data_IF_004319956547
#
_entry.id   IF_004319956547
#
_cell.length_a   1.000
_cell.length_b   1.000
_cell.length_c   1.000
_cell.angle_alpha   90.00
_cell.angle_beta   90.00
_cell.angle_gamma   90.00
#
_symmetry.space_group_name_H-M   'P 1'
#
loop_
_entity.id
_entity.type
_entity.pdbx_description
1 polymer ?
#
# COMPACT_ATOMS: atom_id res chain seq x y z
N UNK A 1 -5.36 1.51 20.00
CA UNK A 1 -4.70 1.93 20.95
C UNK A 1 -4.17 1.00 21.51
N UNK A 2 -3.03 0.78 21.85
CA UNK A 2 -2.31 -0.35 22.91
C UNK A 2 -1.56 -1.50 22.63
N UNK A 3 -0.98 -1.71 21.34
CA UNK A 3 -0.18 -2.55 21.30
C UNK A 3 0.69 -1.57 20.69
N UNK A 4 1.43 -0.88 20.95
CA UNK A 4 2.67 -0.22 20.78
C UNK A 4 4.23 -1.16 21.80
N UNK A 5 4.66 -1.66 20.12
CA UNK A 5 5.99 -2.21 20.47
C UNK A 5 7.30 -1.97 21.09
N UNK A 6 7.36 -2.33 22.30
CA UNK A 6 9.03 -2.17 23.04
C UNK A 6 10.24 -2.03 21.74
N UNK A 7 10.80 -0.58 22.16
CA UNK A 7 12.03 -0.51 21.29
C UNK A 7 12.91 -1.62 21.21
N UNK A 8 12.96 -2.77 21.89
CA UNK A 8 13.68 -3.89 22.04
C UNK A 8 13.12 -4.52 21.02
N UNK A 9 11.70 -5.23 21.07
CA UNK A 9 10.37 -5.39 20.09
C UNK A 9 11.01 -5.27 18.45
N UNK A 10 10.82 -3.74 18.29
CA UNK A 10 11.26 -2.77 17.04
C UNK A 10 12.38 -3.29 16.44
N UNK A 11 13.68 -3.49 17.34
CA UNK A 11 14.95 -3.82 17.27
C UNK A 11 15.10 -4.94 16.48
N UNK A 12 14.51 -6.03 17.47
CA UNK A 12 14.91 -7.20 16.67
C UNK A 12 13.54 -7.74 15.51
N UNK A 13 12.74 -7.12 15.26
CA UNK A 13 11.81 -7.36 13.85
C UNK A 13 12.49 -6.70 12.53
N UNK A 14 13.35 -5.70 12.83
CA UNK A 14 14.53 -4.59 12.45
C UNK A 14 15.40 -5.42 11.37
N UNK A 15 15.95 -6.42 12.72
CA UNK A 15 17.49 -7.08 12.68
C UNK A 15 16.51 -8.23 11.70
N UNK A 16 15.76 -8.66 11.97
CA UNK A 16 14.60 -9.85 10.94
C UNK A 16 14.75 -9.17 9.49
N UNK A 17 14.39 -8.26 9.67
CA UNK A 17 13.71 -7.77 8.58
C UNK A 17 15.03 -7.10 7.33
N UNK A 18 15.57 -7.04 7.59
CA UNK A 18 17.00 -6.51 7.30
C UNK A 18 17.51 -7.62 6.44
N UNK A 19 18.07 -8.86 7.46
CA UNK A 19 18.17 -10.15 6.84
C UNK A 19 17.23 -10.89 5.87
N UNK A 20 16.31 -10.96 6.08
CA UNK A 20 15.20 -11.46 4.72
C UNK A 20 15.44 -10.62 3.31
N UNK A 21 15.70 -9.95 3.70
CA UNK A 21 15.96 -8.70 2.48
C UNK A 21 17.74 -8.69 2.00
N UNK A 22 18.24 -9.34 2.98
CA UNK A 22 20.04 -9.13 2.42
C UNK A 22 20.33 -7.77 2.52
N UNK A 23 20.24 -7.22 3.68
CA UNK A 23 20.53 -5.81 3.88
C UNK A 23 20.41 -4.87 2.60
N UNK A 24 19.49 -4.84 1.66
CA UNK A 24 19.42 -4.66 0.53
C UNK A 24 18.29 -3.43 0.24
N UNK A 25 17.97 -3.24 1.41
CA UNK A 25 16.71 -2.25 1.55
C UNK A 25 17.08 -1.75 2.42
N UNK A 26 16.06 0.11 2.19
CA UNK A 26 16.28 0.90 3.17
C UNK A 26 15.83 0.47 3.95
N UNK A 27 16.50 0.60 5.16
CA UNK A 27 16.51 0.46 6.94
C UNK A 27 15.79 1.53 7.36
N UNK A 28 16.40 3.20 7.01
CA UNK A 28 15.37 3.89 7.44
C UNK A 28 14.11 4.28 7.00
N UNK A 29 13.27 4.01 6.20
CA UNK A 29 12.23 3.62 5.36
C UNK A 29 11.85 2.96 6.13
N UNK A 30 12.05 2.02 6.68
CA UNK A 30 11.44 0.26 7.44
C UNK A 30 11.37 0.66 8.69
N UNK A 31 12.51 1.40 9.48
CA UNK A 31 12.48 1.62 10.80
C UNK A 31 11.50 3.11 11.18
N UNK A 32 10.96 3.89 9.99
CA UNK A 32 10.12 5.13 9.97
C UNK A 32 8.56 4.42 10.00
N UNK A 33 8.65 3.10 9.41
CA UNK A 33 7.15 2.55 9.16
C UNK A 33 7.02 1.63 10.31
N UNK A 34 8.25 1.09 11.04
CA UNK A 34 7.92 0.31 12.41
C UNK A 34 7.19 1.73 13.94
N UNK A 35 8.07 2.64 13.80
CA UNK A 35 7.70 4.25 14.54
C UNK A 35 6.65 4.77 14.50
N UNK A 36 5.68 4.97 13.58
CA UNK A 36 4.66 5.40 12.57
C UNK A 36 3.70 4.41 12.34
N UNK A 37 4.17 3.36 12.24
CA UNK A 37 2.48 2.69 11.88
C UNK A 37 1.14 2.67 12.51
N UNK A 38 1.50 2.74 13.74
CA UNK A 38 0.12 2.32 14.78
C UNK A 38 -0.69 4.14 15.03
N UNK A 39 0.65 5.03 13.98
CA UNK A 39 -0.56 6.65 14.14
C UNK A 39 -1.14 6.54 12.62
N UNK A 40 -0.57 5.98 11.81
CA UNK A 40 -1.37 6.10 10.68
C UNK A 40 -2.41 4.85 10.70
N UNK A 41 -2.37 3.90 11.27
CA UNK A 41 -3.44 3.52 11.25
C UNK A 41 -4.62 3.77 12.01
N UNK A 42 -4.21 3.93 12.87
CA UNK A 42 -4.89 5.26 13.77
C UNK A 42 -6.17 6.27 13.24
N UNK A 43 -4.86 6.92 12.22
CA UNK A 43 -5.35 8.04 11.66
C UNK A 43 -6.58 7.34 10.69
N UNK A 44 -5.93 6.19 9.61
CA UNK A 44 -7.13 5.46 8.68
C UNK A 44 -8.62 5.09 9.64
N UNK A 45 -7.80 4.45 11.01
CA UNK A 45 -9.76 3.70 11.64
C UNK A 45 -10.80 5.19 12.09
N UNK A 46 -9.76 6.53 12.31
CA UNK A 46 -10.36 7.36 12.76
C UNK A 46 -11.67 7.66 11.49
N UNK A 47 -10.68 8.02 10.29
CA UNK A 47 -11.24 8.83 8.94
C UNK A 47 -12.36 7.14 8.32
N UNK A 48 -11.82 6.38 8.46
CA UNK A 48 -13.09 5.00 8.41
C UNK A 48 -14.07 5.52 9.05
N UNK A 49 -14.15 5.47 10.60
CA UNK A 49 -15.50 5.46 11.36
C UNK A 49 -16.34 6.49 10.77
N UNK A 50 -15.73 7.39 10.43
CA UNK A 50 -16.73 9.03 10.10
C UNK A 50 -16.86 8.74 8.53
N UNK A 51 -16.56 7.87 7.94
CA UNK A 51 -16.90 7.81 6.25
C UNK A 51 -18.17 6.45 6.19
N UNK A 52 -18.06 5.51 7.78
CA UNK A 52 -18.56 4.71 7.86
C UNK A 52 -19.61 3.99 7.57
N UNK A 53 -19.77 3.71 6.17
CA UNK A 53 -20.88 2.41 6.03
C UNK A 53 -20.69 1.99 4.11
N UNK A 54 -19.78 1.04 4.19
CA UNK A 54 -20.02 0.24 2.53
C UNK A 54 -20.96 -0.46 2.76
N UNK A 55 -21.93 -0.59 1.85
CA UNK A 55 -23.46 -1.75 1.88
C UNK A 55 -24.13 -1.95 3.19
N UNK A 56 -23.88 -0.61 4.13
CA UNK A 56 -24.71 -0.55 5.15
C UNK A 56 -24.32 -1.38 6.48
N UNK A 57 -23.04 -1.34 6.97
CA UNK A 57 -22.17 -2.12 7.47
C UNK A 57 -21.00 -0.91 7.62
N UNK A 58 -20.84 -1.14 9.42
CA UNK A 58 -19.90 -0.35 9.68
C UNK A 58 -18.45 -1.22 9.52
N UNK A 59 -17.20 -0.90 8.99
CA UNK A 59 -16.04 -1.86 9.26
C UNK A 59 -15.48 -1.73 10.06
N UNK A 60 -15.40 -2.83 10.92
CA UNK A 60 -14.73 -2.77 12.12
C UNK A 60 -13.15 -3.36 12.09
N UNK A 61 -12.09 -2.65 12.71
CA UNK A 61 -10.35 -3.27 12.58
C UNK A 61 -10.17 -4.30 13.77
N UNK A 62 -10.12 -5.35 13.32
CA UNK A 62 -9.77 -6.56 14.24
C UNK A 62 -7.93 -6.36 14.20
N UNK A 63 -6.96 -6.59 15.24
CA UNK A 63 -5.95 -6.91 14.80
C UNK A 63 -5.97 -8.82 14.61
N UNK A 64 -5.00 -9.03 13.80
CA UNK A 64 -4.54 -10.23 13.57
C UNK A 64 -3.40 -11.08 13.69
N UNK A 65 -3.50 -11.75 14.70
CA UNK A 65 -2.01 -12.20 14.95
C UNK A 65 -2.13 -13.56 14.18
N UNK A 66 -0.74 -12.90 13.53
CA UNK A 66 -0.19 -14.23 12.48
C UNK A 66 0.65 -15.26 13.47
N UNK A 67 0.23 -16.51 13.49
CA UNK A 67 1.12 -17.81 13.66
C UNK A 67 2.42 -17.61 12.93
N UNK A 68 3.12 -17.26 13.55
CA UNK A 68 4.72 -17.74 13.46
C UNK A 68 4.66 -19.16 13.41
N UNK A 69 5.54 -19.82 12.46
CA UNK A 69 6.13 -20.98 13.11
C UNK A 69 6.84 -21.23 14.83
N UNK A 70 6.56 -22.51 15.54
CA UNK A 70 6.41 -21.92 16.75
C UNK A 70 7.57 -22.40 16.80
N UNK A 71 8.44 -22.67 15.85
CA UNK A 71 10.50 -22.61 15.84
C UNK A 71 11.27 -21.12 15.55
N UNK A 72 9.84 -20.29 15.05
CA UNK A 72 10.51 -19.39 14.83
C UNK A 72 10.72 -18.68 16.05
N UNK A 73 11.69 -17.80 16.67
CA UNK A 73 12.58 -17.41 17.84
C UNK A 73 11.84 -16.00 17.90
N UNK A 74 10.98 -14.94 17.14
CA UNK A 74 10.02 -14.16 17.39
C UNK A 74 8.99 -13.73 17.82
N UNK A 75 8.52 -15.18 18.38
CA UNK A 75 7.23 -14.90 19.15
C UNK A 75 6.15 -14.53 17.97
N UNK A 76 5.21 -14.65 18.73
CA UNK A 76 4.25 -14.00 18.24
C UNK A 76 3.69 -12.62 18.37
N UNK A 77 3.95 -11.71 17.39
CA UNK A 77 3.73 -10.25 16.66
C UNK A 77 2.85 -10.05 16.58
N UNK A 78 1.82 -9.28 16.52
CA UNK A 78 0.64 -8.44 16.03
C UNK A 78 1.10 -8.14 14.94
N UNK A 79 0.64 -8.47 13.88
CA UNK A 79 1.28 -8.09 12.23
C UNK A 79 0.60 -7.42 11.20
N UNK A 80 -0.72 -7.49 11.52
CA UNK A 80 -1.91 -6.42 10.49
C UNK A 80 -3.18 -6.63 11.34
N UNK A 81 -3.90 -5.79 10.16
CA UNK A 81 -4.89 -5.62 10.82
C UNK A 81 -5.94 -6.00 9.87
N UNK A 82 -7.30 -6.46 9.90
CA UNK A 82 -8.30 -6.92 9.47
C UNK A 82 -9.35 -6.08 9.31
N UNK A 83 -10.31 -6.37 8.55
CA UNK A 83 -11.27 -5.03 8.16
C UNK A 83 -12.65 -6.27 8.30
N UNK A 84 -13.43 -5.87 9.10
CA UNK A 84 -14.52 -6.85 9.28
C UNK A 84 -15.48 -6.51 9.18
N UNK A 85 -17.34 -6.75 8.68
CA UNK A 85 -18.32 -6.53 8.71
C UNK A 85 -18.48 -5.08 7.02
N UNK A 86 -17.81 -5.50 6.16
CA UNK A 86 -17.76 -5.01 4.79
C UNK A 86 -18.59 -6.35 3.68
N UNK A 87 -18.79 -6.00 3.12
CA UNK A 87 -19.55 -6.81 1.73
C UNK A 87 -18.89 -7.72 1.05
N UNK A 88 -17.45 -7.50 1.15
CA UNK A 88 -16.41 -8.12 0.45
C UNK A 88 -15.80 -9.02 1.34
N UNK A 89 -16.04 -9.20 2.38
CA UNK A 89 -15.54 -9.70 3.71
C UNK A 89 -16.74 -11.11 4.39
N UNK A 90 -16.72 -11.98 3.43
CA UNK A 90 -18.03 -13.21 3.88
C UNK A 90 -17.66 -14.18 2.93
N UNK A 91 -16.40 -14.55 2.03
CA UNK A 91 -16.62 -15.99 1.59
C UNK A 91 -15.20 -16.26 0.86
N UNK A 92 -15.20 -17.40 0.04
CA UNK A 92 -13.67 -17.98 -0.09
C UNK A 92 -12.97 -16.93 -0.66
N UNK A 93 -13.43 -15.85 -1.94
CA UNK A 93 -12.71 -14.77 -2.46
C UNK A 93 -12.57 -13.53 -1.49
N UNK A 94 -12.49 -13.53 -0.01
CA UNK A 94 -12.65 -12.53 0.20
C UNK A 94 -11.83 -11.30 -0.04
N UNK A 95 -12.62 -10.09 0.26
CA UNK A 95 -11.46 -9.07 -0.12
C UNK A 95 -12.06 -7.80 0.83
N UNK A 96 -11.26 -7.93 1.76
CA UNK A 96 -11.80 -6.96 3.26
C UNK A 96 -10.98 -5.33 2.59
N UNK A 97 -9.75 -5.94 1.91
CA UNK A 97 -9.08 -4.30 1.59
C UNK A 97 -9.93 -3.69 0.43
N UNK A 98 -10.72 -4.29 -0.05
CA UNK A 98 -11.87 -3.66 -1.58
C UNK A 98 -12.70 -2.67 -0.22
N UNK A 99 -13.39 -2.85 0.77
CA UNK A 99 -13.95 -2.54 1.67
C UNK A 99 -13.12 -1.39 2.20
N UNK A 100 -12.21 -1.33 2.83
CA UNK A 100 -10.98 -0.13 2.86
C UNK A 100 -10.78 0.99 2.03
N UNK A 101 -10.88 0.07 0.70
CA UNK A 101 -10.27 1.25 -0.52
C UNK A 101 -12.18 2.28 -0.85
N UNK A 102 -13.07 1.36 -0.58
CA UNK A 102 -14.67 1.82 -1.01
C UNK A 102 -15.00 2.79 0.27
N UNK A 103 -14.44 2.61 1.48
CA UNK A 103 -14.93 3.19 2.23
C UNK A 103 -14.26 4.75 2.58
N UNK A 104 -12.30 4.62 2.24
CA UNK A 104 -11.44 5.69 2.00
C UNK A 104 -11.50 6.56 0.75
N UNK A 105 -12.89 5.46 -0.35
CA UNK A 105 -13.12 6.45 -1.50
C UNK A 105 -14.43 7.55 -1.44
N UNK A 106 -15.30 6.98 -0.45
CA UNK A 106 -16.49 7.52 -0.04
C UNK A 106 -16.24 8.84 1.04
N UNK A 107 -14.86 8.78 1.81
CA UNK A 107 -14.41 9.89 2.60
C UNK A 107 -13.90 10.94 1.73
N UNK A 108 -12.96 10.29 0.70
CA UNK A 108 -12.37 11.36 -0.33
C UNK A 108 -13.40 12.27 -0.98
N UNK A 109 -14.23 11.37 -0.90
CA UNK A 109 -15.72 12.16 -1.93
C UNK A 109 -16.57 13.17 -0.98
N UNK A 110 -16.59 12.76 -0.02
CA UNK A 110 -17.20 13.80 1.19
C UNK A 110 -16.24 14.95 1.14
N UNK A 111 -15.12 14.76 1.43
CA UNK A 111 -14.10 15.85 1.46
C UNK A 111 -14.13 16.79 0.25
N UNK A 112 -14.25 16.51 -0.86
CA UNK A 112 -14.46 17.17 -1.94
C UNK A 112 -13.16 17.24 -2.78
N UNK A 113 -12.79 15.91 -3.02
CA UNK A 113 -11.66 15.11 -3.99
C UNK A 113 -12.52 15.08 -4.79
N UNK A 114 -11.62 15.31 -5.97
CA UNK A 114 -12.10 15.56 -7.49
C UNK A 114 -11.48 13.55 -7.60
N UNK A 115 -12.20 12.41 -7.94
CA UNK A 115 -11.61 11.18 -8.14
C UNK A 115 -11.96 10.94 -9.51
N UNK A 116 -10.86 10.51 -10.11
CA UNK A 116 -11.05 10.43 -11.56
C UNK A 116 -10.55 8.74 -11.72
N UNK A 117 -11.19 7.91 -12.11
CA UNK A 117 -10.98 6.68 -12.95
C UNK A 117 -10.90 6.62 -14.10
N UNK A 118 -10.19 5.61 -14.42
CA UNK A 118 -10.13 5.47 -15.85
C UNK A 118 -9.49 6.34 -16.83
N UNK A 119 -8.18 6.94 -15.78
CA UNK A 119 -7.39 7.82 -16.16
C UNK A 119 -6.02 7.34 -16.18
N UNK A 120 -5.37 6.52 -16.98
CA UNK A 120 -4.14 5.92 -16.76
C UNK A 120 -3.03 7.04 -17.17
N UNK A 121 -2.15 6.45 -16.22
CA UNK A 121 -1.08 7.80 -15.84
C UNK A 121 -0.12 7.81 -17.05
N UNK A 122 0.36 8.09 -17.63
CA UNK A 122 1.15 8.11 -19.12
C UNK A 122 2.62 8.45 -18.86
N UNK A 123 2.84 10.07 -18.23
CA UNK A 123 3.98 10.65 -18.52
C UNK A 123 3.76 12.20 -17.19
N UNK A 124 4.98 12.05 -16.29
CA UNK A 124 5.11 13.36 -15.75
C UNK A 124 4.86 14.71 -16.89
N UNK A 125 4.99 15.71 -16.28
CA UNK A 125 4.92 16.96 -16.88
C UNK A 125 5.89 17.49 -16.02
N UNK A 126 7.00 18.06 -16.43
CA UNK A 126 7.90 19.30 -15.74
C UNK A 126 8.30 20.76 -16.46
N UNK A 127 8.64 21.13 -15.60
CA UNK A 127 9.05 22.69 -15.68
C UNK A 127 10.11 22.47 -14.61
N UNK A 128 11.26 22.66 -15.45
CA UNK A 128 12.67 22.64 -15.22
C UNK A 128 12.64 21.57 -14.66
N UNK A 129 13.37 21.35 -13.11
CA UNK A 129 13.35 20.23 -12.30
C UNK A 129 12.12 20.06 -11.70
N UNK A 130 11.08 21.04 -11.73
CA UNK A 130 9.47 20.95 -10.88
C UNK A 130 8.61 19.61 -11.49
N UNK A 131 8.19 18.72 -10.97
CA UNK A 131 6.90 18.24 -11.74
C UNK A 131 5.85 19.22 -11.07
N UNK A 132 5.01 19.56 -12.40
CA UNK A 132 3.80 20.37 -12.27
C UNK A 132 2.53 19.47 -12.81
N UNK A 133 2.38 18.00 -13.18
CA UNK A 133 1.07 17.81 -13.52
C UNK A 133 2.09 15.90 -14.01
N UNK A 134 0.94 15.57 -14.17
CA UNK A 134 0.30 14.72 -15.28
C UNK A 134 0.00 14.59 -16.50
N UNK A 135 0.47 13.51 -17.39
CA UNK A 135 -0.34 12.87 -18.60
C UNK A 135 -1.25 11.92 -18.46
N UNK A 136 -2.49 11.76 -18.69
CA UNK A 136 -3.13 10.60 -18.47
C UNK A 136 -4.36 10.21 -19.99
N UNK A 137 -3.95 8.71 -20.05
CA UNK A 137 -4.78 8.52 -20.95
C UNK A 137 -6.48 7.87 -20.65
N UNK A 138 -7.24 9.02 -20.71
CA UNK A 138 -8.89 8.50 -20.45
C UNK A 138 -9.48 7.20 -20.96
N UNK A 139 -10.62 7.09 -20.19
CA UNK A 139 -11.68 5.70 -21.27
C UNK A 139 -11.80 5.75 -22.71
N UNK A 140 -11.62 7.36 -23.26
CA UNK A 140 -11.48 6.67 -24.67
C UNK A 140 -10.52 7.27 -25.72
N UNK A 141 -9.39 6.97 -24.83
CA UNK A 141 -8.31 6.47 -25.20
C UNK A 141 -7.78 8.41 -25.60
N UNK A 142 -7.94 9.28 -25.25
CA UNK A 142 -7.75 10.29 -25.27
C UNK A 142 -6.69 11.13 -24.30
N UNK A 143 -5.28 11.52 -24.59
CA UNK A 143 -4.77 12.28 -24.12
C UNK A 143 -4.78 13.65 -23.16
N UNK A 144 -5.31 13.09 -21.57
CA UNK A 144 -5.35 14.68 -20.90
C UNK A 144 -4.20 14.93 -20.07
N UNK A 145 -4.21 15.88 -19.98
CA UNK A 145 -2.94 17.00 -19.15
C UNK A 145 -3.70 17.79 -17.92
N UNK A 146 -2.93 17.14 -16.57
CA UNK A 146 -3.64 17.34 -15.18
C UNK A 146 -2.45 18.47 -14.45
N UNK A 147 -2.77 19.59 -14.46
CA UNK A 147 -1.99 20.49 -13.61
C UNK A 147 -1.89 20.47 -12.19
N UNK A 148 -1.02 19.76 -11.48
CA UNK A 148 -0.62 19.90 -10.02
C UNK A 148 0.33 21.67 -9.49
N UNK A 149 -0.92 22.32 -8.80
CA UNK A 149 -0.10 23.22 -8.55
C UNK A 149 0.60 23.36 -6.71
N UNK A 150 0.74 22.25 -6.20
CA UNK A 150 1.45 21.70 -4.75
C UNK A 150 2.17 20.64 -5.49
N UNK A 151 1.94 19.93 -6.18
CA UNK A 151 2.98 18.62 -6.56
C UNK A 151 2.02 17.40 -6.93
N UNK A 152 2.85 16.21 -7.63
CA UNK A 152 2.19 15.30 -7.67
C UNK A 152 2.71 14.02 -6.67
N UNK A 153 1.81 13.44 -6.26
CA UNK A 153 1.79 11.94 -5.73
C UNK A 153 2.24 10.60 -6.14
N UNK A 154 3.21 10.11 -6.94
CA UNK A 154 2.91 8.86 -6.95
C UNK A 154 2.70 7.74 -5.90
N UNK A 155 1.54 7.25 -6.25
CA UNK A 155 1.16 5.99 -5.14
C UNK A 155 0.71 5.15 -5.80
N UNK A 156 1.66 4.58 -7.27
CA UNK A 156 1.33 3.76 -8.74
C UNK A 156 1.37 2.11 -8.03
N UNK A 157 1.82 1.67 -6.26
CA UNK A 157 2.61 0.48 -6.54
C UNK A 157 4.02 0.02 -6.95
N UNK A 158 3.79 -1.10 -6.96
CA UNK A 158 5.82 -1.62 -7.41
C UNK A 158 5.78 -2.11 -9.27
N UNK A 159 7.17 -2.10 -8.88
CA UNK A 159 7.03 -2.35 -10.27
C UNK A 159 7.34 -3.71 -10.72
N UNK A 160 6.94 -4.78 -10.82
CA UNK A 160 7.01 -6.04 -10.56
C UNK A 160 7.39 -6.91 -12.04
N UNK A 161 6.27 -6.38 -12.38
CA UNK A 161 5.53 -6.63 -13.41
C UNK A 161 6.22 -6.14 -14.81
N UNK A 162 7.08 -5.00 -14.52
CA UNK A 162 7.77 -4.31 -15.41
C UNK A 162 9.30 -4.80 -15.93
N UNK A 163 9.35 -5.97 -17.12
CA UNK A 163 10.60 -6.22 -17.23
C UNK A 163 11.85 -5.03 -17.51
N UNK A 164 11.35 -4.33 -18.09
CA UNK A 164 12.36 -3.15 -18.68
C UNK A 164 13.14 -2.79 -17.00
N UNK A 165 12.11 -2.32 -16.09
CA UNK A 165 12.73 -1.99 -14.98
C UNK A 165 12.92 -2.49 -13.92
N UNK A 166 12.56 -4.11 -13.94
CA UNK A 166 13.10 -5.19 -13.40
C UNK A 166 14.89 -4.96 -13.93
N UNK A 167 14.96 -5.33 -15.16
CA UNK A 167 16.30 -5.42 -16.11
C UNK A 167 17.14 -4.02 -15.39
N UNK A 168 16.67 -2.77 -15.15
CA UNK A 168 17.83 -2.20 -14.75
C UNK A 168 18.00 -1.74 -13.16
N UNK A 169 16.97 -1.94 -12.85
CA UNK A 169 16.80 -2.12 -11.45
C UNK A 169 17.24 -3.22 -9.95
N UNK A 170 16.81 -4.37 -10.26
CA UNK A 170 17.00 -5.49 -10.04
C UNK A 170 17.50 -6.74 -11.14
N UNK A 171 18.27 -6.89 -11.92
CA UNK A 171 18.63 -7.70 -13.03
C UNK A 171 18.81 -9.16 -12.59
N UNK A 172 18.91 -9.07 -11.83
CA UNK A 172 19.58 -10.64 -10.93
C UNK A 172 18.06 -11.59 -10.86
N UNK A 173 16.78 -10.86 -10.50
CA UNK A 173 15.37 -11.49 -10.70
C UNK A 173 14.96 -11.86 -11.66
N UNK A 174 15.36 -11.63 -12.70
CA UNK A 174 15.39 -11.94 -14.10
C UNK A 174 15.94 -13.36 -14.23
N UNK A 175 17.20 -13.31 -13.89
CA UNK A 175 18.15 -14.14 -14.32
C UNK A 175 18.06 -15.56 -13.02
N UNK A 176 17.23 -15.26 -11.85
CA UNK A 176 16.43 -16.33 -11.17
C UNK A 176 15.06 -17.17 -11.38
N UNK A 177 15.11 -16.73 -12.39
CA UNK A 177 13.38 -16.77 -12.87
C UNK A 177 12.10 -16.36 -12.32
N UNK A 178 11.20 -16.38 -12.97
CA UNK A 178 10.08 -15.52 -12.66
C UNK A 178 9.31 -16.35 -11.43
N UNK A 179 9.51 -17.50 -11.22
CA UNK A 179 9.21 -18.17 -10.00
C UNK A 179 9.29 -17.49 -8.39
N UNK A 180 10.19 -16.13 -8.62
CA UNK A 180 10.25 -15.57 -7.45
C UNK A 180 9.30 -14.68 -7.32
N UNK A 181 9.21 -14.10 -8.42
CA UNK A 181 8.21 -12.90 -8.51
C UNK A 181 7.26 -13.05 -8.71
N UNK A 182 6.38 -12.34 -7.74
CA UNK A 182 4.78 -12.49 -7.94
C UNK A 182 3.56 -12.56 -9.17
N UNK A 183 3.87 -13.25 -9.68
CA UNK A 183 3.49 -12.93 -11.13
C UNK A 183 1.70 -12.34 -11.30
N UNK A 184 0.82 -11.89 -10.01
CA UNK A 184 0.00 -11.45 -9.89
C UNK A 184 -0.16 -10.06 -9.07
N UNK A 185 0.76 -9.62 -8.82
CA UNK A 185 0.95 -8.32 -7.62
C UNK A 185 1.52 -6.94 -8.64
N UNK A 186 1.96 -7.15 -10.17
CA UNK A 186 2.92 -6.38 -10.90
C UNK A 186 1.73 -5.51 -11.55
N UNK A 187 1.63 -4.23 -11.42
CA UNK A 187 1.04 -2.86 -12.23
C UNK A 187 2.85 -2.99 -13.39
N UNK A 188 2.20 -3.18 -14.86
CA UNK A 188 2.45 -1.92 -15.98
C UNK A 188 2.60 -0.78 -16.05
N UNK A 189 3.41 -0.48 -15.25
CA UNK A 189 3.59 1.59 -15.58
C UNK A 189 3.77 2.13 -16.33
#
# INVERSE_FOLDING_TARGET
KGYGLSDEEISKIYKRMMGYHSYRIDGSKWMLHAQRSGEAMDWLIDHMTTASQVGGNDLTPVMEHWYSDPEDVNGEFPGTHEFLGGPNGKGPDDNPQQDVCDNMAAYCAKAGVDMRYENAAKQLVKDGDRVIGVICTNADNEYVKYIARKGVVMATGDFGADEEMLQKYIPWALQAGRGGIWEGSGHKM
#
